data_IF_133057924370
#
_entry.id   IF_133057924370
#
_cell.length_a   1.000
_cell.length_b   1.000
_cell.length_c   1.000
_cell.angle_alpha   90.00
_cell.angle_beta   90.00
_cell.angle_gamma   90.00
#
_symmetry.space_group_name_H-M   'P 1'
#
loop_
_entity.id
_entity.type
_entity.pdbx_description
1 polymer ?
#
# COMPACT_ATOMS: atom_id res chain seq x y z
N UNK A 1 -94.51 41.44 37.94
CA UNK A 1 -93.19 40.73 36.78
C UNK A 1 -92.65 39.84 38.03
N UNK A 2 -92.54 38.39 37.74
CA UNK A 2 -92.21 37.91 38.01
C UNK A 2 -90.52 37.28 37.49
N UNK A 3 -89.65 37.30 37.77
CA UNK A 3 -88.12 37.22 37.14
C UNK A 3 -87.91 35.48 36.72
N UNK A 4 -88.16 35.13 36.10
CA UNK A 4 -87.70 33.26 35.73
C UNK A 4 -86.10 33.99 34.95
N UNK A 5 -85.20 33.22 35.87
CA UNK A 5 -83.96 32.97 35.32
C UNK A 5 -83.42 31.71 34.98
N UNK A 6 -82.96 31.43 33.91
CA UNK A 6 -82.56 30.20 33.36
C UNK A 6 -80.83 30.11 33.22
N UNK A 7 -80.00 28.78 33.60
CA UNK A 7 -78.80 28.99 33.90
C UNK A 7 -78.58 27.75 33.01
N UNK A 8 -77.55 28.72 31.83
CA UNK A 8 -77.48 27.60 30.61
C UNK A 8 -75.86 27.59 31.02
N UNK A 9 -75.26 26.82 31.17
CA UNK A 9 -74.04 26.08 31.73
C UNK A 9 -73.20 25.90 29.88
N UNK A 10 -72.01 26.27 29.28
CA UNK A 10 -71.50 25.92 28.16
C UNK A 10 -70.53 24.80 28.83
N UNK A 11 -70.00 23.38 28.39
CA UNK A 11 -68.88 22.47 28.92
C UNK A 11 -68.11 22.36 28.01
N UNK A 12 -67.05 22.50 26.85
CA UNK A 12 -66.78 21.97 26.11
C UNK A 12 -65.55 21.04 26.79
N UNK A 13 -65.99 19.63 26.36
CA UNK A 13 -65.02 18.24 26.46
C UNK A 13 -64.29 17.57 25.47
N UNK A 14 -64.39 18.20 24.19
CA UNK A 14 -63.62 17.91 22.80
C UNK A 14 -62.41 18.47 22.97
N UNK A 15 -61.20 17.32 22.53
CA UNK A 15 -59.71 17.90 22.40
C UNK A 15 -59.74 18.76 21.32
N UNK A 16 -58.98 20.11 21.01
CA UNK A 16 -58.67 20.50 19.55
C UNK A 16 -57.62 19.29 19.01
N UNK A 17 -58.14 19.34 17.43
CA UNK A 17 -57.36 18.70 16.38
C UNK A 17 -56.19 19.81 15.61
N UNK A 18 -55.00 18.80 15.13
CA UNK A 18 -54.47 19.40 14.33
C UNK A 18 -53.50 18.13 13.64
N UNK A 19 -52.96 18.46 12.18
CA UNK A 19 -52.19 17.31 11.31
C UNK A 19 -50.65 17.41 12.17
N UNK A 20 -50.21 16.48 12.16
CA UNK A 20 -48.68 16.16 11.96
C UNK A 20 -47.71 16.83 10.75
N UNK A 21 -46.94 18.06 11.78
CA UNK A 21 -45.75 18.38 10.54
C UNK A 21 -45.28 17.78 10.20
N UNK A 22 -44.71 17.80 9.12
CA UNK A 22 -43.55 17.17 7.67
C UNK A 22 -42.72 16.45 8.53
N UNK A 23 -42.31 15.54 8.29
CA UNK A 23 -40.57 14.90 8.33
C UNK A 23 -39.48 16.07 8.17
N UNK A 24 -38.86 16.16 9.23
CA UNK A 24 -37.46 16.99 8.90
C UNK A 24 -36.19 15.83 8.45
N UNK A 25 -35.56 16.13 7.66
CA UNK A 25 -33.96 15.24 7.80
C UNK A 25 -33.16 16.67 7.81
N UNK A 26 -31.62 15.84 8.65
CA UNK A 26 -30.66 16.53 8.73
C UNK A 26 -29.49 15.60 9.01
N UNK A 27 -28.00 16.08 8.55
CA UNK A 27 -27.09 15.17 9.00
C UNK A 27 -26.98 14.99 9.41
N UNK A 28 -26.55 16.16 10.33
CA UNK A 28 -25.69 16.01 12.14
C UNK A 28 -26.85 16.59 13.34
N UNK A 29 -27.08 15.47 14.37
CA UNK A 29 -27.82 16.26 15.11
C UNK A 29 -27.31 17.72 16.17
N UNK A 30 -26.26 18.05 15.34
CA UNK A 30 -26.27 19.72 15.67
C UNK A 30 -27.10 20.59 14.55
N UNK A 31 -27.78 19.79 13.56
CA UNK A 31 -28.81 20.53 12.67
C UNK A 31 -30.08 20.36 13.24
N UNK A 32 -30.14 19.67 14.03
CA UNK A 32 -31.59 19.84 14.52
C UNK A 32 -32.20 21.11 14.82
N UNK A 33 -33.42 21.19 13.99
CA UNK A 33 -33.96 22.93 14.34
C UNK A 33 -34.21 22.77 15.73
N UNK A 34 -34.40 24.63 16.51
CA UNK A 34 -35.66 24.81 17.45
C UNK A 34 -36.33 24.29 17.30
N UNK A 35 -37.20 23.74 18.49
CA UNK A 35 -38.98 23.93 18.23
C UNK A 35 -39.51 24.93 17.85
N UNK A 36 -40.56 24.78 16.78
CA UNK A 36 -40.78 25.90 16.43
C UNK A 36 -42.73 25.56 16.34
N UNK A 37 -43.56 26.24 17.46
CA UNK A 37 -44.93 26.07 17.62
C UNK A 37 -45.79 26.70 15.73
N UNK A 38 -44.97 27.14 15.40
CA UNK A 38 -45.68 27.46 14.11
C UNK A 38 -45.71 27.01 13.06
N UNK A 39 -45.07 25.67 13.23
CA UNK A 39 -44.90 24.46 12.31
C UNK A 39 -46.54 23.81 12.74
N UNK A 40 -47.25 23.95 13.06
CA UNK A 40 -48.55 23.60 13.40
C UNK A 40 -49.61 24.70 13.06
N UNK A 41 -50.30 24.47 11.69
CA UNK A 41 -51.52 25.79 10.80
C UNK A 41 -52.55 25.18 10.97
N UNK A 42 -52.98 24.16 11.16
CA UNK A 42 -54.17 23.83 10.63
C UNK A 42 -55.44 23.10 12.18
N UNK A 43 -54.83 24.12 13.31
CA UNK A 43 -55.38 23.55 14.58
C UNK A 43 -56.76 23.64 14.57
N UNK A 44 -57.48 22.96 14.84
CA UNK A 44 -59.02 23.10 14.58
C UNK A 44 -59.67 22.88 16.08
N UNK A 45 -61.01 23.48 16.47
CA UNK A 45 -62.02 23.44 17.25
C UNK A 45 -63.41 23.22 16.67
N UNK A 46 -64.06 22.35 17.70
CA UNK A 46 -65.65 22.66 17.59
C UNK A 46 -66.33 23.89 18.28
N UNK A 47 -65.48 24.57 19.03
CA UNK A 47 -65.93 25.99 19.68
C UNK A 47 -64.64 26.79 19.51
N UNK A 48 -65.20 27.83 19.25
CA UNK A 48 -64.67 29.20 18.36
C UNK A 48 -63.90 29.65 19.38
N UNK A 49 -62.60 29.17 19.67
CA UNK A 49 -61.84 30.13 20.82
C UNK A 49 -60.22 30.15 20.61
N UNK A 50 -59.55 30.74 20.85
CA UNK A 50 -58.11 30.80 20.77
C UNK A 50 -57.32 29.46 20.89
N UNK A 51 -56.46 28.66 20.22
CA UNK A 51 -55.97 27.27 20.36
C UNK A 51 -54.30 27.73 20.77
N UNK A 52 -54.03 27.01 21.60
CA UNK A 52 -52.84 27.41 22.33
C UNK A 52 -51.59 26.18 21.88
N UNK A 53 -50.37 26.19 21.32
CA UNK A 53 -49.30 25.49 21.21
C UNK A 53 -48.17 25.77 21.52
N UNK A 54 -47.74 24.14 22.02
CA UNK A 54 -46.39 24.21 22.85
C UNK A 54 -45.77 23.24 22.54
N UNK A 55 -44.22 23.05 22.69
CA UNK A 55 -43.63 22.12 22.36
C UNK A 55 -43.56 21.23 24.18
N UNK A 56 -43.41 20.14 23.91
CA UNK A 56 -43.82 19.22 25.11
C UNK A 56 -42.04 18.62 25.02
N UNK A 57 -41.67 17.83 23.97
CA UNK A 57 -40.47 16.88 23.95
C UNK A 57 -39.95 16.75 23.34
N UNK A 58 -38.62 16.23 22.60
CA UNK A 58 -37.96 15.60 22.18
C UNK A 58 -37.50 14.48 22.77
N UNK A 59 -37.50 13.16 21.51
CA UNK A 59 -37.41 12.08 22.40
C UNK A 59 -37.10 11.17 21.26
N UNK A 60 -35.69 10.64 21.48
CA UNK A 60 -34.67 10.13 20.50
C UNK A 60 -34.68 8.78 20.62
N UNK A 61 -34.91 7.94 19.30
CA UNK A 61 -35.21 6.08 19.60
C UNK A 61 -33.85 5.46 20.11
N UNK A 62 -32.67 6.22 20.18
CA UNK A 62 -31.45 5.85 20.38
C UNK A 62 -30.81 5.44 19.79
N UNK A 63 -31.36 5.22 18.24
CA UNK A 63 -30.03 4.73 16.89
C UNK A 63 -29.36 5.65 16.55
N UNK A 64 -28.25 5.12 15.99
CA UNK A 64 -26.77 6.30 15.43
C UNK A 64 -26.98 6.57 14.33
N UNK A 65 -27.43 5.86 13.09
CA UNK A 65 -27.70 6.42 11.58
C UNK A 65 -28.92 5.24 10.80
N UNK A 66 -29.73 5.65 10.68
CA UNK A 66 -30.41 7.00 11.12
C UNK A 66 -30.67 6.95 12.23
N UNK A 67 -30.78 7.95 13.16
CA UNK A 67 -31.53 8.38 14.71
C UNK A 67 -32.73 9.05 14.37
N UNK A 68 -34.03 8.64 15.02
CA UNK A 68 -35.16 9.20 14.80
C UNK A 68 -35.49 10.13 16.18
N UNK A 69 -36.01 11.48 15.44
CA UNK A 69 -36.04 11.96 17.06
C UNK A 69 -37.89 12.59 17.13
N UNK A 70 -38.63 11.81 18.14
CA UNK A 70 -39.73 11.91 18.08
C UNK A 70 -39.89 13.58 18.64
N UNK A 71 -40.08 14.85 17.98
CA UNK A 71 -40.63 16.30 18.79
C UNK A 71 -42.08 15.91 19.06
N UNK A 72 -42.76 16.33 20.13
CA UNK A 72 -44.09 16.46 20.38
C UNK A 72 -44.65 17.87 20.93
N UNK A 73 -45.73 18.10 20.40
CA UNK A 73 -46.78 19.24 20.76
C UNK A 73 -47.51 18.95 21.94
N UNK A 74 -47.94 20.14 22.18
CA UNK A 74 -49.53 20.10 23.53
C UNK A 74 -50.34 20.97 22.69
N UNK A 75 -51.64 20.65 21.52
CA UNK A 75 -52.65 21.81 21.31
C UNK A 75 -53.54 21.68 22.08
N UNK A 76 -53.73 23.03 23.24
CA UNK A 76 -54.91 22.88 24.60
C UNK A 76 -55.82 24.47 23.91
N UNK A 77 -57.16 24.00 23.85
CA UNK A 77 -58.22 25.00 23.97
C UNK A 77 -58.45 25.76 24.75
N UNK A 78 -59.56 26.53 24.75
CA UNK A 78 -59.76 27.20 26.14
C UNK A 78 -60.66 27.01 27.27
N UNK A 79 -61.21 25.92 26.75
CA UNK A 79 -61.70 25.06 28.11
C UNK A 79 -60.62 23.96 28.79
N UNK A 80 -59.82 23.57 28.38
CA UNK A 80 -58.06 23.64 29.04
C UNK A 80 -57.91 21.18 28.87
N UNK A 81 -59.22 21.25 27.34
CA UNK A 81 -58.93 19.85 26.70
C UNK A 81 -57.29 19.81 25.78
N UNK A 82 -57.05 18.95 25.89
CA UNK A 82 -55.20 18.92 25.36
C UNK A 82 -55.36 17.64 24.18
N UNK A 83 -54.73 18.07 22.86
CA UNK A 83 -54.20 16.69 22.06
C UNK A 83 -52.76 16.76 22.06
N UNK A 84 -52.04 15.56 21.68
CA UNK A 84 -50.63 15.82 21.29
C UNK A 84 -50.60 15.70 19.30
N UNK A 85 -49.88 16.21 18.94
CA UNK A 85 -49.51 15.88 17.73
C UNK A 85 -47.56 15.80 17.62
N UNK A 86 -46.98 15.26 16.79
CA UNK A 86 -46.00 14.69 16.66
C UNK A 86 -45.47 15.08 15.40
N UNK A 87 -44.39 15.44 15.37
CA UNK A 87 -43.33 15.71 14.05
C UNK A 87 -41.92 14.35 14.58
N UNK A 88 -41.78 14.05 13.30
CA UNK A 88 -40.70 12.90 12.69
C UNK A 88 -39.06 14.17 12.34
N UNK A 89 -37.82 13.79 13.44
CA UNK A 89 -36.67 14.03 12.47
C UNK A 89 -35.99 13.42 12.34
N UNK A 90 -35.38 12.95 11.55
CA UNK A 90 -34.34 11.96 10.96
C UNK A 90 -32.93 12.47 10.27
N UNK A 91 -32.06 11.97 11.99
CA UNK A 91 -30.69 12.28 11.25
C UNK A 91 -29.78 11.16 10.67
N UNK A 92 -29.32 11.42 9.63
CA UNK A 92 -28.56 10.91 8.96
C UNK A 92 -27.96 11.29 7.98
N UNK A 93 -26.77 10.77 8.09
CA UNK A 93 -25.52 11.54 7.36
C UNK A 93 -25.12 10.23 6.88
N UNK A 94 -24.98 10.79 5.23
CA UNK A 94 -25.02 10.27 4.20
C UNK A 94 -23.94 11.00 3.35
N UNK A 95 -23.09 12.03 4.30
CA UNK A 95 -21.77 12.74 3.50
C UNK A 95 -20.59 11.78 3.94
N UNK A 96 -19.68 11.67 3.49
CA UNK A 96 -18.12 10.91 3.16
C UNK A 96 -17.25 11.53 4.00
N UNK A 97 -16.62 11.08 5.08
CA UNK A 97 -15.75 11.77 5.48
C UNK A 97 -14.14 12.07 4.36
N UNK A 98 -13.85 12.55 4.84
CA UNK A 98 -12.17 12.97 4.31
C UNK A 98 -10.78 12.79 5.11
N UNK A 99 -10.23 12.24 4.15
CA UNK A 99 -8.56 12.52 4.02
C UNK A 99 -7.89 12.37 2.75
N UNK A 100 -6.25 12.69 2.81
CA UNK A 100 -5.61 12.43 2.29
C UNK A 100 -4.90 11.09 2.03
N UNK A 101 -4.36 11.01 0.88
CA UNK A 101 -3.58 9.86 0.42
C UNK A 101 -2.39 10.50 1.25
N UNK A 102 -1.89 8.87 1.45
CA UNK A 102 -0.65 9.31 1.99
C UNK A 102 0.88 9.24 1.40
N UNK A 103 1.79 9.92 1.75
CA UNK A 103 2.82 9.81 1.26
C UNK A 103 3.61 9.16 0.61
N UNK A 104 4.62 8.92 -0.27
CA UNK A 104 5.40 7.49 -1.04
C UNK A 104 6.27 7.30 -0.19
N UNK A 105 6.81 6.06 -0.13
CA UNK A 105 7.93 5.35 0.14
C UNK A 105 8.38 4.69 -0.28
N UNK A 106 9.50 4.62 -0.08
CA UNK A 106 10.59 3.50 -0.99
C UNK A 106 11.11 2.66 0.29
N UNK A 107 11.67 1.73 -0.39
CA UNK A 107 12.36 0.48 0.21
C UNK A 107 13.17 -0.06 -0.64
N UNK A 108 14.80 -0.73 -0.72
CA UNK A 108 15.57 -1.31 -1.29
C UNK A 108 15.04 -3.15 -1.59
N UNK A 109 14.91 -3.49 -0.84
CA UNK A 109 14.10 -4.86 -0.66
C UNK A 109 12.65 -5.07 -0.03
N UNK A 110 12.49 -5.79 -0.54
CA UNK A 110 10.80 -6.35 -0.45
C UNK A 110 10.67 -6.48 1.52
N UNK A 111 11.38 -6.92 2.21
CA UNK A 111 11.54 -7.28 3.35
C UNK A 111 11.66 -6.07 4.42
N UNK A 112 12.49 -4.74 3.39
CA UNK A 112 12.11 -3.27 3.92
C UNK A 112 11.46 -2.44 4.09
N UNK A 113 10.01 -3.27 3.72
CA UNK A 113 9.08 -2.32 3.62
C UNK A 113 8.49 -2.34 5.09
N UNK A 114 7.89 -1.21 5.46
CA UNK A 114 7.62 -1.04 7.00
C UNK A 114 6.16 -1.86 7.18
N UNK A 115 5.78 -1.82 8.03
CA UNK A 115 4.40 -2.80 8.45
C UNK A 115 3.23 -1.70 8.56
N UNK A 116 1.90 -1.91 8.11
CA UNK A 116 1.45 -0.73 7.98
C UNK A 116 0.76 -0.17 9.40
N UNK A 117 0.74 1.01 9.68
CA UNK A 117 0.46 2.23 10.60
C UNK A 117 -0.69 3.18 10.37
N UNK A 118 -2.04 2.58 11.07
CA UNK A 118 -3.42 3.41 10.64
C UNK A 118 -3.06 4.92 11.37
N UNK A 119 -2.07 5.44 11.92
CA UNK A 119 -1.80 6.21 12.92
C UNK A 119 -0.99 7.10 11.78
N UNK A 120 -0.63 7.17 10.54
CA UNK A 120 -0.55 8.27 9.71
C UNK A 120 -1.26 8.72 8.82
N UNK A 121 -2.83 8.26 8.95
CA UNK A 121 -3.77 9.08 8.25
C UNK A 121 -3.96 10.30 9.66
N UNK A 122 -4.00 11.11 9.30
CA UNK A 122 -4.29 12.14 10.73
C UNK A 122 -4.58 13.31 10.16
N UNK A 123 -5.40 13.46 9.13
CA UNK A 123 -5.91 14.89 8.68
C UNK A 123 -7.49 14.45 8.13
N UNK A 124 -8.11 13.18 8.69
CA UNK A 124 -9.48 12.47 8.47
C UNK A 124 -10.25 13.43 9.19
N UNK A 125 -11.55 13.99 8.78
CA UNK A 125 -12.47 14.70 8.71
C UNK A 125 -13.83 14.70 8.35
N UNK A 126 -14.76 15.02 9.26
CA UNK A 126 -15.91 14.59 8.96
C UNK A 126 -16.99 16.12 9.13
N UNK A 127 -18.07 15.86 8.37
CA UNK A 127 -19.22 16.93 8.59
C UNK A 127 -19.90 16.91 10.26
N UNK A 128 -20.28 15.62 10.52
CA UNK A 128 -20.60 15.65 11.69
C UNK A 128 -19.82 15.13 12.73
N UNK A 129 -19.79 15.95 14.05
CA UNK A 129 -19.27 14.86 14.94
C UNK A 129 -18.83 13.81 15.85
N UNK A 130 -18.67 12.99 15.09
CA UNK A 130 -18.57 11.17 15.82
C UNK A 130 -17.03 10.74 15.43
N UNK A 131 -16.75 9.55 16.01
CA UNK A 131 -15.80 8.82 16.38
C UNK A 131 -15.27 8.44 14.48
N UNK A 132 -14.09 8.95 14.01
CA UNK A 132 -13.66 8.32 12.27
C UNK A 132 -12.62 7.32 12.67
N UNK A 133 -13.27 6.19 12.18
CA UNK A 133 -12.37 4.81 12.44
C UNK A 133 -11.52 4.58 11.27
N UNK A 134 -10.24 4.44 11.53
CA UNK A 134 -9.21 4.22 10.43
C UNK A 134 -8.48 2.42 10.31
N UNK A 135 -8.77 1.94 9.44
CA UNK A 135 -8.58 0.60 9.09
C UNK A 135 -7.32 0.25 7.98
N UNK A 136 -6.38 -0.72 8.43
CA UNK A 136 -5.60 -1.05 6.87
C UNK A 136 -6.51 -2.30 6.44
N UNK A 137 -6.56 -2.11 5.03
CA UNK A 137 -7.38 -2.69 3.57
C UNK A 137 -7.00 -3.83 3.65
N UNK A 138 -5.18 -3.59 2.76
CA UNK A 138 -4.58 -4.55 2.16
C UNK A 138 -3.46 -3.87 1.56
N UNK A 139 -2.21 -4.32 1.06
CA UNK A 139 -1.27 -4.23 -0.04
C UNK A 139 -1.38 -4.90 -1.11
N UNK A 140 -1.57 -4.54 -2.41
CA UNK A 140 -1.61 -5.09 -3.93
C UNK A 140 -0.41 -4.30 -4.47
N UNK A 141 0.26 -5.83 -5.14
CA UNK A 141 1.86 -5.47 -5.65
C UNK A 141 1.22 -5.11 -7.18
N UNK A 142 1.90 -4.80 -8.02
CA UNK A 142 1.91 -4.10 -9.75
C UNK A 142 2.29 -5.58 -10.40
N UNK A 143 3.22 -6.27 -9.26
CA UNK A 143 3.78 -7.31 -9.72
C UNK A 143 5.35 -7.34 -10.46
N UNK A 144 5.94 -5.91 -10.28
CA UNK A 144 7.08 -5.56 -10.91
C UNK A 144 8.15 -6.50 -10.01
N UNK A 145 9.19 -6.46 -10.37
CA UNK A 145 10.49 -7.18 -9.45
C UNK A 145 11.66 -6.13 -9.46
N UNK A 146 11.73 -4.64 -10.19
CA UNK A 146 12.56 -3.61 -9.90
C UNK A 146 12.71 -2.30 -10.93
N UNK A 147 11.61 -1.52 -10.56
CA UNK A 147 11.06 -1.49 -9.33
C UNK A 147 9.95 -2.10 -9.08
N UNK A 148 9.71 -2.47 -7.96
CA UNK A 148 8.20 -3.44 -7.32
C UNK A 148 7.23 -1.83 -7.01
N UNK A 149 5.86 -1.89 -7.72
CA UNK A 149 5.26 -0.93 -6.87
C UNK A 149 4.13 -1.32 -6.31
N UNK A 150 4.18 -1.25 -4.69
CA UNK A 150 3.04 -1.35 -4.14
C UNK A 150 2.36 -0.37 -3.66
N UNK A 151 0.75 -0.72 -3.99
CA UNK A 151 -0.25 0.06 -3.23
C UNK A 151 -0.85 -0.65 -2.06
N UNK A 152 -0.39 0.65 -0.79
CA UNK A 152 -1.26 0.09 0.21
C UNK A 152 -2.78 0.98 0.55
N UNK A 153 -3.68 0.15 1.35
CA UNK A 153 -4.79 0.33 1.22
C UNK A 153 -5.22 0.95 2.65
N UNK A 154 -5.69 1.79 3.03
CA UNK A 154 -6.64 2.47 4.43
C UNK A 154 -7.87 2.24 4.12
N UNK A 155 -8.99 2.26 5.02
CA UNK A 155 -10.56 2.61 5.28
C UNK A 155 -10.46 3.78 6.17
N UNK A 156 -11.21 4.87 5.78
CA UNK A 156 -11.24 6.33 6.88
C UNK A 156 -13.24 5.87 6.81
N UNK A 157 -13.51 5.91 7.97
CA UNK A 157 -15.18 5.40 8.05
C UNK A 157 -15.29 6.51 9.41
N UNK A 158 -16.98 7.14 9.27
CA UNK A 158 -17.66 7.78 10.00
C UNK A 158 -18.19 7.07 11.34
N UNK A 159 -18.99 7.91 11.97
CA UNK A 159 -19.86 7.48 12.58
C UNK A 159 -21.12 6.50 11.88
N UNK A 160 -21.46 7.00 11.44
CA UNK A 160 -22.89 6.99 10.39
C UNK A 160 -22.64 5.37 9.32
N UNK A 161 -21.24 4.89 9.22
CA UNK A 161 -20.53 4.11 8.59
C UNK A 161 -20.59 4.33 6.81
N UNK A 162 -20.54 5.38 6.68
CA UNK A 162 -20.06 6.26 5.47
C UNK A 162 -18.21 6.30 5.14
N UNK A 163 -17.71 5.62 4.38
CA UNK A 163 -16.36 5.48 4.00
C UNK A 163 -15.61 5.82 2.55
N UNK A 164 -14.15 5.77 3.12
CA UNK A 164 -13.57 6.09 1.83
C UNK A 164 -12.57 5.36 1.71
N UNK A 165 -11.48 5.28 0.78
CA UNK A 165 -10.34 4.76 0.77
C UNK A 165 -9.34 5.72 0.60
N UNK A 166 -8.09 5.43 1.25
CA UNK A 166 -7.02 6.32 1.12
C UNK A 166 -5.67 5.51 0.67
N UNK A 167 -4.53 5.53 0.28
CA UNK A 167 -3.68 5.03 -0.32
C UNK A 167 -2.63 5.63 -0.02
N UNK A 168 -1.60 5.19 0.13
CA UNK A 168 0.14 4.72 -0.15
C UNK A 168 0.54 4.01 -1.39
N UNK A 169 1.55 4.65 -2.03
CA UNK A 169 2.42 3.93 -2.89
C UNK A 169 3.95 3.90 -2.64
N UNK A 170 4.06 2.29 -2.40
CA UNK A 170 5.58 1.97 -1.96
C UNK A 170 6.31 1.24 -2.93
N UNK A 171 7.51 2.00 -3.15
CA UNK A 171 8.09 1.77 -4.37
C UNK A 171 9.52 1.03 -3.57
N UNK A 172 9.60 -0.21 -4.07
CA UNK A 172 10.53 -1.57 -3.84
C UNK A 172 11.52 -1.12 -4.99
N UNK A 173 12.73 -0.34 -4.72
CA UNK A 173 13.77 -0.57 -5.99
C UNK A 173 15.10 -0.71 -5.45
N UNK A 174 15.70 -2.00 -5.88
CA UNK A 174 17.48 -2.53 -5.41
C UNK A 174 18.25 -1.41 -6.08
N UNK A 175 19.01 -0.48 -5.87
CA UNK A 175 20.32 -0.16 -6.63
C UNK A 175 21.64 -0.09 -6.02
N UNK A 176 21.76 -1.28 -5.12
CA UNK A 176 22.93 -1.54 -4.40
C UNK A 176 23.72 -2.60 -5.52
N UNK A 177 24.66 -2.32 -5.21
CA UNK A 177 25.60 -3.47 -6.41
C UNK A 177 25.72 -5.03 -5.36
N UNK A 178 25.82 -5.89 -5.81
CA UNK A 178 26.16 -7.07 -5.34
C UNK A 178 27.71 -7.00 -5.15
N UNK A 179 28.11 -8.31 -4.04
CA UNK A 179 29.02 -7.57 -3.49
C UNK A 179 30.06 -9.56 -3.94
N UNK A 180 31.11 -9.70 -4.41
CA UNK A 180 32.12 -10.86 -4.38
C UNK A 180 33.43 -10.78 -4.44
N UNK A 181 33.94 -11.82 -4.11
CA UNK A 181 35.57 -11.82 -4.75
C UNK A 181 35.96 -12.00 -5.91
N UNK A 182 37.41 -11.91 -6.11
CA UNK A 182 38.13 -12.25 -7.49
C UNK A 182 38.29 -13.90 -7.36
N UNK A 183 37.90 -14.60 -8.37
CA UNK A 183 38.49 -16.12 -7.80
C UNK A 183 40.26 -16.34 -7.63
N UNK A 184 40.17 -17.13 -6.72
CA UNK A 184 42.11 -17.77 -7.12
C UNK A 184 42.31 -17.86 -8.46
N UNK A 185 43.67 -17.23 -8.62
CA UNK A 185 44.36 -17.52 -9.81
C UNK A 185 44.33 -19.30 -10.40
N UNK A 186 44.58 -19.37 -11.47
CA UNK A 186 45.21 -20.68 -12.25
C UNK A 186 46.69 -20.85 -12.53
N UNK A 187 46.80 -21.47 -13.49
CA UNK A 187 48.23 -21.90 -13.63
C UNK A 187 47.87 -23.12 -15.04
N UNK A 188 48.22 -23.20 -15.97
CA UNK A 188 48.50 -23.45 -16.95
C UNK A 188 49.58 -23.83 -17.84
N UNK A 189 49.85 -25.38 -18.35
CA UNK A 189 51.25 -25.57 -19.32
C UNK A 189 51.27 -24.89 -20.57
N UNK A 190 50.24 -24.77 -21.12
CA UNK A 190 50.19 -24.45 -22.23
C UNK A 190 48.82 -23.19 -22.47
N UNK A 191 48.63 -22.46 -23.65
CA UNK A 191 47.39 -22.14 -23.89
C UNK A 191 46.17 -23.17 -24.22
N UNK A 192 46.36 -24.60 -24.65
CA UNK A 192 45.28 -25.37 -24.60
C UNK A 192 44.87 -26.24 -23.75
N UNK A 193 45.73 -26.09 -22.26
CA UNK A 193 45.24 -26.37 -21.00
C UNK A 193 44.47 -25.38 -20.22
N UNK A 194 44.38 -24.55 -20.78
CA UNK A 194 43.23 -23.71 -19.94
C UNK A 194 42.19 -24.17 -20.01
N UNK A 195 41.31 -24.44 -18.50
CA UNK A 195 40.37 -25.15 -18.05
C UNK A 195 38.76 -23.85 -18.96
N UNK A 196 38.13 -24.88 -19.22
CA UNK A 196 37.06 -24.27 -19.66
C UNK A 196 36.54 -23.04 -18.54
N UNK A 197 35.69 -21.99 -18.98
CA UNK A 197 34.99 -21.17 -17.72
C UNK A 197 34.21 -21.79 -16.56
N UNK A 198 34.31 -21.93 -15.38
CA UNK A 198 33.49 -22.27 -14.51
C UNK A 198 33.17 -21.27 -13.62
N UNK A 199 31.82 -20.94 -13.54
CA UNK A 199 30.85 -19.89 -12.62
C UNK A 199 30.70 -20.28 -10.97
N UNK A 200 31.08 -21.79 -10.90
CA UNK A 200 30.72 -22.62 -9.25
C UNK A 200 32.21 -21.88 -8.58
N UNK A 201 33.16 -20.76 -9.38
CA UNK A 201 34.60 -20.60 -8.77
C UNK A 201 34.41 -19.18 -7.86
N UNK A 202 33.08 -18.66 -8.51
CA UNK A 202 32.83 -17.52 -7.57
C UNK A 202 31.63 -17.95 -6.06
N UNK A 203 31.98 -17.90 -5.35
CA UNK A 203 31.30 -18.70 -4.24
C UNK A 203 31.01 -17.68 -2.70
N UNK A 204 31.01 -16.59 -3.12
CA UNK A 204 31.00 -15.67 -1.84
C UNK A 204 30.20 -14.23 -2.16
N UNK A 205 29.30 -14.71 -3.71
CA UNK A 205 28.35 -13.39 -3.76
C UNK A 205 27.18 -13.24 -3.06
N UNK A 206 27.12 -11.74 -2.46
CA UNK A 206 26.17 -11.48 -1.62
C UNK A 206 25.21 -10.63 -2.42
N UNK A 207 24.55 -9.84 -1.68
CA UNK A 207 23.69 -8.77 -2.07
C UNK A 207 22.73 -8.33 -0.06
N UNK A 208 22.29 -7.34 -0.58
CA UNK A 208 21.68 -6.74 0.47
C UNK A 208 20.03 -7.66 0.64
N UNK A 209 19.65 -7.91 -0.53
CA UNK A 209 18.21 -8.00 -0.95
C UNK A 209 18.46 -9.68 -1.19
N UNK A 210 17.47 -10.50 -0.26
CA UNK A 210 17.88 -12.07 -0.26
C UNK A 210 16.79 -12.57 -1.54
N UNK A 211 17.30 -12.25 -3.09
CA UNK A 211 17.33 -13.15 -4.23
C UNK A 211 18.65 -13.72 -5.10
N UNK A 212 17.84 -14.93 -5.66
CA UNK A 212 18.99 -15.14 -6.66
C UNK A 212 19.88 -14.38 -7.45
N UNK A 213 21.00 -14.61 -7.08
CA UNK A 213 22.59 -13.93 -7.78
C UNK A 213 22.76 -14.54 -8.66
N UNK A 214 22.92 -14.58 -9.59
CA UNK A 214 23.19 -14.49 -11.23
C UNK A 214 24.75 -14.18 -11.30
N UNK A 215 25.96 -15.45 -11.57
CA UNK A 215 27.35 -15.65 -12.09
C UNK A 215 27.33 -16.04 -13.48
N UNK A 216 28.07 -15.22 -14.62
CA UNK A 216 28.20 -15.47 -15.96
C UNK A 216 29.50 -15.43 -16.37
N UNK A 217 29.90 -15.94 -17.71
CA UNK A 217 30.89 -15.91 -17.81
C UNK A 217 30.93 -14.76 -18.82
N UNK A 218 31.99 -13.77 -19.26
CA UNK A 218 31.90 -12.71 -19.87
C UNK A 218 33.14 -12.66 -20.82
N UNK A 219 34.51 -13.09 -20.57
CA UNK A 219 35.77 -13.07 -21.28
C UNK A 219 37.09 -13.49 -20.76
N UNK A 220 37.51 -14.68 -21.91
CA UNK A 220 39.32 -13.96 -21.66
C UNK A 220 39.70 -13.20 -22.54
N UNK A 221 40.86 -12.52 -21.51
CA UNK A 221 42.02 -11.79 -22.16
C UNK A 221 43.12 -11.67 -22.06
N UNK A 222 43.92 -12.17 -22.85
CA UNK A 222 45.54 -12.30 -23.19
C UNK A 222 46.30 -10.86 -23.21
N UNK A 223 46.95 -11.10 -22.15
CA UNK A 223 48.26 -9.72 -22.15
C UNK A 223 48.98 -9.87 -23.48
N UNK A 224 49.40 -11.08 -24.30
CA UNK A 224 49.99 -11.30 -25.64
C UNK A 224 51.40 -11.80 -24.86
N UNK A 225 51.86 -11.96 -23.79
CA UNK A 225 52.88 -12.78 -23.39
C UNK A 225 53.00 -14.20 -24.21
N UNK A 226 54.38 -14.44 -24.15
CA UNK A 226 54.69 -15.24 -25.00
C UNK A 226 54.84 -17.03 -23.90
N UNK A 227 55.98 -16.29 -22.65
CA UNK A 227 56.40 -17.19 -21.77
C UNK A 227 56.46 -16.43 -20.38
N UNK A 228 55.88 -15.89 -19.23
CA UNK A 228 55.00 -16.63 -19.12
C UNK A 228 53.73 -15.84 -19.90
N UNK A 229 52.26 -15.96 -20.33
CA UNK A 229 51.26 -15.45 -20.81
C UNK A 229 50.65 -15.33 -19.79
N UNK A 230 49.87 -14.02 -20.03
CA UNK A 230 48.53 -14.02 -18.11
C UNK A 230 47.60 -13.80 -19.11
N UNK A 231 46.44 -14.35 -19.07
CA UNK A 231 45.28 -14.33 -19.30
C UNK A 231 44.08 -14.31 -18.15
N UNK A 232 43.20 -12.91 -18.22
CA UNK A 232 42.14 -12.31 -17.04
C UNK A 232 41.35 -12.60 -17.74
N UNK A 233 40.51 -13.91 -16.92
CA UNK A 233 38.69 -14.08 -17.27
C UNK A 233 38.36 -13.16 -16.51
N UNK A 234 37.08 -12.87 -16.75
CA UNK A 234 35.80 -11.85 -16.57
C UNK A 234 34.70 -12.94 -16.54
N UNK A 235 34.31 -12.61 -15.25
CA UNK A 235 32.66 -13.13 -14.62
C UNK A 235 32.17 -11.59 -13.90
N UNK A 236 30.62 -11.89 -14.57
CA UNK A 236 29.79 -10.52 -13.92
C UNK A 236 28.82 -11.53 -12.85
N UNK A 237 28.73 -10.51 -12.13
CA UNK A 237 27.87 -11.20 -10.71
C UNK A 237 26.86 -10.26 -10.91
N UNK A 238 25.48 -10.74 -11.22
CA UNK A 238 24.34 -9.76 -11.04
C UNK A 238 23.19 -10.21 -10.17
N UNK A 239 22.78 -9.33 -9.41
CA UNK A 239 21.56 -9.23 -8.79
C UNK A 239 20.28 -9.34 -9.53
N UNK A 240 19.39 -9.73 -8.51
CA UNK A 240 17.72 -9.85 -9.05
C UNK A 240 17.45 -8.40 -9.76
N UNK A 241 17.77 -7.42 -9.30
CA UNK A 241 17.16 -6.11 -10.08
C UNK A 241 18.17 -5.35 -11.29
N UNK A 242 19.03 -7.12 -11.42
CA UNK A 242 19.97 -6.19 -12.78
C UNK A 242 21.19 -5.12 -11.99
N UNK A 243 21.56 -4.96 -10.93
CA UNK A 243 23.00 -4.32 -10.92
C UNK A 243 23.69 -5.46 -10.77
N UNK A 244 24.98 -5.24 -11.21
CA UNK A 244 26.13 -6.11 -11.36
C UNK A 244 27.59 -5.03 -11.60
N UNK A 245 28.54 -6.77 -10.95
CA UNK A 245 30.26 -6.44 -10.88
C UNK A 245 30.35 -6.88 -11.83
N UNK A 246 31.79 -6.66 -11.88
CA UNK A 246 32.67 -7.69 -12.47
C UNK A 246 33.66 -8.22 -12.06
N UNK A 247 34.24 -9.33 -11.71
CA UNK A 247 35.03 -9.94 -10.86
C UNK A 247 36.22 -10.71 -12.05
N UNK A 248 37.34 -11.09 -11.28
CA UNK A 248 38.50 -11.13 -12.69
C UNK A 248 39.42 -12.76 -11.94
N UNK A 249 39.84 -13.38 -12.75
CA UNK A 249 40.10 -14.20 -12.31
C UNK A 249 41.69 -14.40 -13.09
N UNK A 250 43.01 -14.37 -12.48
CA UNK A 250 44.02 -14.77 -13.45
C UNK A 250 44.52 -15.72 -13.82
N UNK A 251 44.59 -15.95 -14.87
CA UNK A 251 45.04 -17.62 -15.44
C UNK A 251 46.80 -17.33 -15.83
N UNK A 252 47.95 -17.77 -15.45
CA UNK A 252 49.37 -18.04 -15.46
C UNK A 252 49.72 -18.97 -16.76
N UNK A 253 50.15 -18.66 -17.73
CA UNK A 253 50.14 -19.87 -18.63
C UNK A 253 51.71 -19.59 -18.62
N UNK A 254 52.61 -20.85 -18.38
CA UNK A 254 53.95 -21.21 -18.18
C UNK A 254 54.33 -22.28 -18.72
N UNK A 255 54.78 -22.62 -19.41
CA UNK A 255 56.12 -24.12 -20.12
C UNK A 255 57.45 -23.77 -19.24
N UNK A 256 57.00 -24.80 -18.09
CA UNK A 256 58.20 -25.51 -17.27
C UNK A 256 58.98 -27.22 -18.04
N UNK A 257 58.26 -27.32 -19.33
CA UNK A 257 58.44 -29.01 -19.45
C UNK A 257 59.76 -28.37 -20.71
N UNK A 258 60.67 -28.98 -20.01
CA UNK A 258 61.77 -28.99 -20.81
C UNK A 258 61.88 -29.88 -22.61
N UNK A 259 62.09 -29.41 -23.49
CA UNK A 259 61.78 -30.25 -24.59
C UNK A 259 62.77 -31.77 -24.79
N UNK A 260 62.36 -32.45 -25.30
CA UNK A 260 62.65 -33.92 -25.28
C UNK A 260 63.18 -34.13 -26.85
N UNK A 261 64.25 -34.57 -26.86
CA UNK A 261 64.55 -35.11 -28.48
C UNK A 261 65.53 -36.57 -28.10
N UNK A 262 65.03 -37.27 -29.34
CA UNK A 262 66.25 -38.56 -29.02
C UNK A 262 67.54 -38.46 -29.92
N UNK A 263 68.54 -39.38 -29.36
CA UNK A 263 69.86 -39.08 -30.24
C UNK A 263 69.75 -39.83 -31.88
N UNK A 264 69.87 -39.15 -32.81
CA UNK A 264 70.20 -39.52 -34.25
C UNK A 264 70.77 -41.27 -33.95
N UNK A 265 70.00 -42.24 -34.58
CA UNK A 265 70.21 -43.26 -35.26
C UNK A 265 71.91 -43.69 -34.92
N UNK A 266 72.89 -44.21 -35.04
CA UNK A 266 74.69 -44.14 -35.18
C UNK A 266 75.12 -44.24 -36.24
N UNK A 267 75.51 -43.53 -37.38
CA UNK A 267 76.09 -43.80 -38.72
C UNK A 267 78.07 -44.33 -38.10
N UNK A 268 77.86 -45.57 -39.38
CA UNK A 268 79.13 -46.15 -39.62
C UNK A 268 79.48 -45.61 -41.16
N UNK A 269 80.74 -45.41 -41.24
CA UNK A 269 81.45 -44.79 -42.62
C UNK A 269 83.01 -45.84 -42.60
N UNK A 270 83.17 -46.03 -43.76
CA UNK A 270 84.61 -46.73 -43.66
C UNK A 270 85.50 -45.62 -44.01
N UNK A 271 85.40 -44.46 -43.99
CA UNK A 271 86.39 -43.33 -44.25
C UNK A 271 86.28 -42.16 -43.43
N UNK A 272 87.03 -41.48 -42.89
CA UNK A 272 87.21 -39.98 -42.49
C UNK A 272 86.29 -39.53 -43.21
N UNK A 273 86.56 -39.43 -44.52
CA UNK A 273 86.20 -38.15 -45.59
C UNK A 273 84.37 -38.72 -46.02
N UNK A 274 84.19 -39.71 -45.41
CA UNK A 274 82.53 -39.97 -45.80
C UNK A 274 81.55 -39.71 -44.43
N UNK A 275 82.18 -39.01 -43.48
CA UNK A 275 81.41 -38.58 -42.39
C UNK A 275 80.55 -37.39 -43.20
N UNK A 276 79.36 -37.72 -42.92
CA UNK A 276 78.08 -36.54 -43.48
C UNK A 276 78.19 -35.25 -42.82
N UNK A 277 78.37 -34.75 -43.42
CA UNK A 277 77.98 -32.65 -42.79
C UNK A 277 76.82 -33.07 -41.72
N UNK A 278 77.03 -32.17 -40.84
CA UNK A 278 76.14 -31.92 -39.57
C UNK A 278 74.15 -31.71 -40.56
N UNK A 279 73.44 -32.69 -40.60
CA UNK A 279 72.40 -32.30 -40.22
C UNK A 279 71.45 -31.85 -39.09
N UNK A 280 70.89 -30.80 -39.33
CA UNK A 280 70.15 -30.17 -37.74
C UNK A 280 68.52 -30.55 -38.17
N UNK A 281 68.09 -31.26 -39.23
CA UNK A 281 67.14 -31.67 -39.38
C UNK A 281 66.42 -32.82 -39.49
N UNK A 282 67.34 -33.53 -38.78
CA UNK A 282 66.73 -35.28 -38.50
C UNK A 282 66.77 -35.12 -36.43
#
# INVERSE_FOLDING_TARGET
>A
QTLVTQTITINDITPPTASSPATITVDCIADVPAPDVNVITDEADNCPAAIVVAFVSDVSDGATCPETITRTYSITDACGNISLVTQSIVVDDDVFPTASNLGPLTADCIGDVPAPDINLVTDESDNCPGAITVAFVGDISDGGSCPETITRTYSVTDACGNQILVTQTITVDDNILPTASNPGPLTADCSGSIPVPDVNVVTDEADNCPAPIIVAFVSDVSDGGTCPETVTRTYSVTDACGNQILVTQIITIGDDIDPTASNPAPVSVQCAGDVPAPDISV
#
